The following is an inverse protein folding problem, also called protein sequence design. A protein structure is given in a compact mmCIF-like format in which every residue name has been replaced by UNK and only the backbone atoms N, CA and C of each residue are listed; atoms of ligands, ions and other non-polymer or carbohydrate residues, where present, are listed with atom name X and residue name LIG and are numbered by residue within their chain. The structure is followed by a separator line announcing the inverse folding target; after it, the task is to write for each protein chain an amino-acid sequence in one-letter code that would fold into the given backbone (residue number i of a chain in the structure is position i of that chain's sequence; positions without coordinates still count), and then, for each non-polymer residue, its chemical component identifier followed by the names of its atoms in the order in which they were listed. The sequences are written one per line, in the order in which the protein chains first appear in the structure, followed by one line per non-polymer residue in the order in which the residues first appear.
data_IF_058413243803
#
_entry.id   IF_058413243803
#
_cell.length_a   1.000
_cell.length_b   1.000
_cell.length_c   1.000
_cell.angle_alpha   90.00
_cell.angle_beta   90.00
_cell.angle_gamma   90.00
#
_symmetry.space_group_name_H-M   'P 1'
#
loop_
_entity.id
_entity.type
_entity.pdbx_description
1 polymer ?
#
# COMPACT_ATOMS: atom_id res chain seq x y z
N UNK A 1 20.41 50.68 -42.02
CA UNK A 1 19.62 49.50 -41.85
C UNK A 1 20.27 48.93 -40.82
N UNK A 2 20.09 48.71 -39.79
CA UNK A 2 20.18 47.96 -38.48
C UNK A 2 19.64 46.66 -38.63
N UNK A 3 20.39 45.07 -38.82
CA UNK A 3 19.11 43.62 -38.99
C UNK A 3 19.66 43.82 -36.99
N UNK A 4 18.36 43.15 -36.95
CA UNK A 4 17.88 43.11 -35.84
C UNK A 4 18.10 41.27 -35.71
N UNK A 5 19.18 40.85 -35.34
CA UNK A 5 18.66 39.36 -34.97
C UNK A 5 17.67 39.31 -33.58
N UNK A 6 16.73 38.72 -34.29
CA UNK A 6 15.72 37.99 -32.98
C UNK A 6 16.49 36.36 -32.62
N UNK A 7 17.19 36.53 -30.93
CA UNK A 7 17.76 35.18 -30.26
C UNK A 7 16.37 34.83 -29.86
N UNK A 8 16.02 33.63 -30.33
CA UNK A 8 15.41 32.60 -29.76
C UNK A 8 15.51 32.30 -28.10
N UNK A 9 14.90 32.83 -27.65
CA UNK A 9 14.67 32.44 -25.94
C UNK A 9 14.03 30.64 -26.03
N UNK A 10 15.33 29.82 -26.19
CA UNK A 10 15.32 28.46 -25.60
C UNK A 10 15.18 28.38 -24.43
N UNK A 11 13.53 28.14 -24.01
CA UNK A 11 12.71 28.22 -22.20
C UNK A 11 12.80 26.64 -22.48
N UNK A 12 14.16 25.77 -22.52
CA UNK A 12 14.07 24.40 -22.27
C UNK A 12 13.43 24.31 -20.87
N UNK A 13 12.34 24.04 -20.79
CA UNK A 13 11.78 23.92 -19.20
C UNK A 13 12.34 22.33 -18.95
N UNK A 14 13.17 22.29 -18.04
CA UNK A 14 13.98 20.92 -17.66
C UNK A 14 12.76 19.79 -17.18
N UNK A 15 12.37 19.14 -17.89
CA UNK A 15 11.36 17.98 -17.38
C UNK A 15 12.35 17.40 -16.32
N UNK A 16 12.43 17.65 -15.21
CA UNK A 16 13.05 17.14 -14.37
C UNK A 16 12.45 15.55 -14.60
N UNK A 17 13.08 14.44 -15.16
CA UNK A 17 12.82 13.53 -15.32
C UNK A 17 13.10 12.66 -13.85
N UNK A 18 11.67 12.83 -12.94
CA UNK A 18 11.35 12.25 -12.16
C UNK A 18 11.09 10.46 -12.37
N UNK A 19 12.19 9.83 -12.70
CA UNK A 19 12.31 8.43 -13.01
C UNK A 19 11.80 7.93 -12.20
N UNK A 20 11.05 6.93 -11.81
CA UNK A 20 10.11 6.09 -11.07
C UNK A 20 11.29 5.11 -10.50
N UNK A 21 11.44 5.17 -9.33
CA UNK A 21 12.46 3.93 -8.75
C UNK A 21 11.52 3.36 -7.85
N UNK A 22 11.34 2.01 -8.05
CA UNK A 22 10.66 1.11 -7.22
C UNK A 22 11.15 1.06 -5.78
N UNK A 23 10.23 0.71 -4.45
CA UNK A 23 10.67 0.99 -3.07
C UNK A 23 11.27 -0.41 -2.99
N UNK A 24 12.08 -0.93 -2.34
CA UNK A 24 13.05 -1.84 -2.26
C UNK A 24 11.62 -3.21 -1.12
N UNK A 25 10.88 -2.37 -0.51
CA UNK A 25 10.06 -3.58 0.51
C UNK A 25 8.92 -3.65 0.22
N UNK A 26 8.59 -3.78 -1.23
CA UNK A 26 7.22 -4.03 -1.55
C UNK A 26 7.05 -5.67 -2.12
N UNK A 27 5.68 -5.97 -1.38
CA UNK A 27 5.73 -7.08 -1.30
C UNK A 27 5.69 -7.78 -2.53
N UNK A 28 4.39 -6.63 -3.61
CA UNK A 28 4.34 -7.16 -4.97
C UNK A 28 4.27 -5.58 -5.47
N UNK A 29 4.77 -5.79 -7.35
CA UNK A 29 5.46 -5.05 -7.73
C UNK A 29 4.35 -4.31 -8.42
N UNK A 30 4.20 -2.89 -8.61
CA UNK A 30 3.36 -1.69 -9.18
C UNK A 30 2.93 -2.47 -10.30
N UNK A 31 3.76 -2.70 -11.25
CA UNK A 31 3.31 -3.22 -12.39
C UNK A 31 1.97 -4.38 -12.26
N UNK A 32 2.39 -4.97 -11.12
CA UNK A 32 1.22 -6.19 -11.14
C UNK A 32 -0.35 -5.37 -10.16
N UNK A 33 -0.52 -4.50 -10.09
CA UNK A 33 -1.56 -3.54 -9.46
C UNK A 33 -2.10 -2.94 -10.64
N UNK A 34 -1.02 -2.21 -11.68
CA UNK A 34 -1.87 -1.67 -12.80
C UNK A 34 -2.63 -2.58 -13.92
N UNK A 35 -1.84 -3.78 -13.60
CA UNK A 35 -2.58 -4.83 -14.43
C UNK A 35 -3.75 -5.23 -13.80
N UNK A 36 -3.69 -5.10 -12.92
CA UNK A 36 -5.10 -6.00 -12.00
C UNK A 36 -6.23 -4.72 -12.14
N UNK A 37 -5.93 -3.46 -12.11
CA UNK A 37 -6.95 -2.48 -11.96
C UNK A 37 -6.73 -1.99 -13.23
N UNK A 38 -6.52 -1.87 -14.26
CA UNK A 38 -6.58 -1.03 -15.29
C UNK A 38 -6.23 0.73 -14.82
N UNK A 39 -5.92 0.82 -13.84
CA UNK A 39 -5.62 2.29 -13.64
C UNK A 39 -4.44 2.79 -14.48
N UNK A 40 -4.99 4.55 -14.91
CA UNK A 40 -4.11 4.96 -15.84
C UNK A 40 -4.22 6.74 -15.23
N UNK A 41 -2.83 7.06 -15.81
CA UNK A 41 -2.72 8.71 -14.84
C UNK A 41 -3.48 9.62 -15.31
N UNK A 42 -4.45 9.38 -15.65
CA UNK A 42 -5.68 10.63 -15.88
C UNK A 42 -6.97 10.09 -14.81
N UNK A 43 -6.80 8.56 -14.24
CA UNK A 43 -7.62 8.37 -12.88
C UNK A 43 -7.32 8.80 -12.41
N UNK A 44 -6.10 9.58 -12.14
CA UNK A 44 -5.19 10.45 -10.53
C UNK A 44 -5.64 11.41 -11.14
N UNK A 45 -6.00 12.11 -12.15
CA UNK A 45 -5.58 13.89 -12.73
C UNK A 45 -4.43 13.86 -12.94
N UNK A 46 -3.33 13.18 -13.30
CA UNK A 46 -1.98 13.32 -13.86
C UNK A 46 -2.11 13.29 -15.01
N UNK A 47 -1.07 14.30 -16.17
CA UNK A 47 -1.07 14.01 -16.87
C UNK A 47 -0.70 13.00 -18.45
N UNK A 48 -1.41 12.72 -19.74
CA UNK A 48 -1.66 11.46 -19.84
C UNK A 48 -0.47 10.56 -20.08
N UNK A 49 0.91 11.12 -20.13
CA UNK A 49 2.28 10.41 -20.09
C UNK A 49 2.48 10.26 -18.82
N UNK A 50 2.51 11.14 -17.74
CA UNK A 50 2.82 10.76 -16.75
C UNK A 50 2.69 9.72 -15.99
N UNK A 51 3.76 8.26 -16.45
CA UNK A 51 3.37 7.33 -15.92
C UNK A 51 4.46 7.26 -14.82
N UNK A 52 5.57 7.98 -14.56
CA UNK A 52 6.07 7.70 -13.72
C UNK A 52 5.44 8.10 -12.05
N UNK A 53 4.61 9.49 -12.28
CA UNK A 53 4.14 10.11 -11.07
C UNK A 53 3.03 8.84 -10.67
N UNK A 54 2.15 8.18 -11.54
CA UNK A 54 0.97 7.28 -11.63
C UNK A 54 2.25 5.87 -10.40
N UNK A 55 3.15 5.42 -11.14
CA UNK A 55 3.84 4.48 -10.48
C UNK A 55 3.85 5.05 -9.27
N UNK A 56 5.08 6.55 -8.52
CA UNK A 56 5.05 6.65 -7.42
C UNK A 56 3.74 6.44 -6.49
N UNK A 57 2.76 7.32 -6.97
CA UNK A 57 1.54 7.45 -6.22
C UNK A 57 0.94 5.92 -5.96
N UNK A 58 1.05 4.60 -6.72
CA UNK A 58 0.40 3.24 -6.38
C UNK A 58 1.87 2.52 -5.65
N UNK A 59 2.87 2.78 -5.49
CA UNK A 59 3.90 2.32 -4.55
C UNK A 59 4.13 2.47 -2.78
N UNK A 60 3.53 3.85 -2.98
CA UNK A 60 3.25 4.44 -1.80
C UNK A 60 1.58 4.02 -1.24
N UNK A 61 0.94 3.84 -1.80
CA UNK A 61 -0.34 2.96 -1.65
C UNK A 61 -0.42 1.73 -0.96
N UNK A 62 0.76 1.00 -1.73
CA UNK A 62 0.94 -0.61 -1.52
C UNK A 62 1.56 -0.50 -0.24
N UNK A 63 2.86 0.37 0.13
CA UNK A 63 3.27 0.47 1.27
C UNK A 63 2.45 0.89 2.30
N UNK A 64 1.49 1.91 2.41
CA UNK A 64 0.58 2.07 3.40
C UNK A 64 -0.34 0.79 4.06
N UNK A 65 -0.79 -0.08 1.80
CA UNK A 65 -1.46 -1.20 2.08
C UNK A 65 -0.95 -2.43 3.38
N UNK A 66 0.42 -2.48 2.77
CA UNK A 66 1.34 -3.57 3.76
C UNK A 66 1.81 -2.96 5.67
N UNK A 67 1.76 -1.61 5.51
CA UNK A 67 1.17 -1.18 6.37
C UNK A 67 -0.10 -1.31 7.45
N UNK A 68 -0.91 -1.63 6.87
CA UNK A 68 -2.43 -1.61 7.43
C UNK A 68 -2.53 -3.56 7.65
N UNK A 69 -1.96 -4.73 6.80
CA UNK A 69 -1.74 -5.77 7.52
C UNK A 69 -1.18 -6.59 8.60
N UNK A 70 0.48 -5.48 8.66
CA UNK A 70 1.07 -5.68 9.41
C UNK A 70 0.34 -4.85 10.73
N UNK A 71 -0.11 -4.20 10.82
CA UNK A 71 -0.85 -3.81 12.20
C UNK A 71 -1.84 -4.65 12.65
N UNK A 72 -2.79 -5.36 11.23
CA UNK A 72 -4.06 -6.39 11.51
C UNK A 72 -3.11 -7.59 12.48
N UNK A 73 -1.73 -8.17 11.44
CA UNK A 73 -1.54 -8.97 12.07
C UNK A 73 -0.63 -9.15 13.42
N UNK A 74 -0.70 -7.52 13.64
CA UNK A 74 0.41 -7.92 15.18
C UNK A 74 1.84 -7.87 14.56
N UNK A 75 2.01 -7.61 13.40
CA UNK A 75 3.82 -8.01 12.79
C UNK A 75 4.24 -6.78 13.24
N UNK A 76 5.32 -6.65 13.58
CA UNK A 76 6.73 -4.78 13.30
C UNK A 76 7.01 -5.10 12.15
N UNK A 77 7.42 -6.43 11.42
CA UNK A 77 8.36 -6.67 10.87
C UNK A 77 8.16 -8.05 9.82
N UNK A 78 8.38 -7.86 8.43
CA UNK A 78 8.13 -9.28 7.89
C UNK A 78 9.77 -9.55 7.07
N UNK A 79 10.42 -10.34 7.10
CA UNK A 79 11.72 -10.78 6.64
C UNK A 79 11.07 -11.43 4.88
N UNK A 80 11.32 -10.48 3.97
CA UNK A 80 11.42 -10.60 2.85
C UNK A 80 10.98 -12.10 2.32
N UNK A 81 11.40 -12.97 3.03
CA UNK A 81 11.58 -14.26 2.59
C UNK A 81 9.99 -15.29 3.11
N UNK A 82 9.63 -14.74 4.21
CA UNK A 82 8.54 -14.71 4.86
C UNK A 82 7.40 -14.47 4.64
N UNK A 83 7.33 -13.50 2.92
CA UNK A 83 6.57 -12.76 2.34
C UNK A 83 6.08 -14.15 1.08
N UNK A 84 4.52 -14.74 2.03
CA UNK A 84 4.41 -15.51 1.07
C UNK A 84 2.80 -15.14 -0.14
N UNK A 85 2.84 -15.99 -0.98
CA UNK A 85 1.74 -15.47 -2.42
C UNK A 85 0.44 -15.26 -1.64
N UNK A 86 -0.23 -15.91 -0.26
CA UNK A 86 -1.44 -15.61 0.45
C UNK A 86 -1.38 -13.88 0.60
N UNK A 87 -0.61 -13.53 1.39
CA UNK A 87 0.00 -12.22 1.52
C UNK A 87 0.12 -11.10 0.96
N UNK A 88 0.65 -11.81 -0.41
CA UNK A 88 0.73 -10.90 -1.37
C UNK A 88 -0.51 -10.68 -2.00
N UNK A 89 -1.43 -12.24 -2.70
CA UNK A 89 -2.74 -11.65 -2.67
C UNK A 89 -3.80 -10.98 -2.18
N UNK A 90 -3.36 -10.63 -0.70
CA UNK A 90 -4.29 -9.74 -0.02
C UNK A 90 -4.09 -8.53 -0.32
N UNK A 91 -2.29 -8.28 -0.30
CA UNK A 91 -1.99 -6.57 -0.53
C UNK A 91 -2.10 -6.43 -1.64
N UNK A 92 -2.31 -7.39 -2.69
CA UNK A 92 -2.75 -6.65 -3.92
C UNK A 92 -4.27 -6.27 -4.17
N UNK A 93 -5.11 -7.25 -3.33
CA UNK A 93 -6.39 -7.23 -3.32
C UNK A 93 -7.00 -5.47 -2.55
N UNK A 94 -5.99 -5.47 -1.60
CA UNK A 94 -6.23 -4.37 -0.58
C UNK A 94 -6.01 -3.54 -0.93
N UNK A 95 -4.57 -3.04 -2.18
CA UNK A 95 -4.41 -2.03 -2.57
C UNK A 95 -5.08 -1.89 -3.94
N UNK A 96 -5.49 -2.52 -4.46
CA UNK A 96 -7.11 -2.53 -5.64
C UNK A 96 -8.34 -2.00 -5.19
N UNK A 97 -8.86 -2.24 -3.71
CA UNK A 97 -9.60 -1.37 -2.91
C UNK A 97 -9.57 -0.20 -2.82
N UNK A 98 -8.28 0.06 -2.19
CA UNK A 98 -7.79 1.82 -2.27
C UNK A 98 -8.00 2.62 -3.43
N UNK A 99 -7.50 1.62 -4.57
CA UNK A 99 -7.43 2.45 -5.64
C UNK A 99 -9.15 2.79 -6.41
N UNK A 100 -9.69 1.75 -6.36
CA UNK A 100 -11.25 1.57 -6.59
C UNK A 100 -11.96 2.79 -5.72
N UNK A 101 -11.57 3.00 -4.51
CA UNK A 101 -12.32 4.21 -3.49
C UNK A 101 -11.53 5.18 -3.79
N UNK A 102 -10.50 5.47 -4.16
CA UNK A 102 -10.58 6.51 -4.74
C UNK A 102 -10.64 6.98 -5.92
N UNK A 103 -10.88 5.98 -6.82
CA UNK A 103 -12.17 6.47 -8.14
C UNK A 103 -13.33 6.61 -7.85
N UNK A 104 -13.87 6.30 -7.19
CA UNK A 104 -15.28 6.10 -6.43
C UNK A 104 -15.74 7.67 -5.98
N UNK A 105 -14.44 7.84 -5.16
CA UNK A 105 -14.81 9.19 -4.40
C UNK A 105 -14.47 10.60 -5.37
N UNK A 106 -13.52 10.52 -6.39
CA UNK A 106 -13.33 11.40 -7.27
C UNK A 106 -14.48 11.74 -8.65
N UNK A 107 -15.21 10.63 -8.16
CA UNK A 107 -16.73 10.32 -9.40
C UNK A 107 -17.99 10.68 -8.54
N UNK A 108 -18.09 10.76 -7.88
CA UNK A 108 -18.95 10.99 -6.63
C UNK A 108 -19.26 12.98 -6.27
N UNK A 109 -20.32 13.55 -6.72
CA UNK A 109 -20.41 14.72 -6.62
C UNK A 109 -20.78 14.55 -5.03
N UNK A 110 -19.78 15.50 -4.30
CA UNK A 110 -19.96 16.28 -3.18
C UNK A 110 -21.04 17.32 -3.18
N UNK A 111 -22.76 16.88 -2.05
CA UNK A 111 -23.72 17.44 -2.11
C UNK A 111 -24.23 17.37 -3.59
N UNK A 112 -25.68 16.51 -3.37
CA UNK A 112 -26.55 17.19 -3.77
C UNK A 112 -27.39 16.66 -2.49
N UNK A 113 -28.07 18.07 -1.75
CA UNK A 113 -28.25 18.32 -0.79
C UNK A 113 -30.20 17.77 -0.16
N UNK A 114 -30.61 16.69 -1.19
CA UNK A 114 -31.94 16.51 -0.74
C UNK A 114 -32.02 15.12 -1.13
N UNK A 115 -31.09 14.01 -0.92
CA UNK A 115 -31.20 12.62 -1.15
C UNK A 115 -30.91 11.88 0.23
N UNK A 116 -32.04 11.64 1.18
CA UNK A 116 -31.44 10.73 2.59
C UNK A 116 -31.76 9.55 2.02
N UNK A 117 -31.46 8.61 0.86
CA UNK A 117 -31.71 7.68 0.38
C UNK A 117 -29.60 7.56 -0.48
N UNK A 118 -28.59 8.40 -0.04
CA UNK A 118 -27.11 8.17 -0.14
C UNK A 118 -27.18 7.06 0.27
N UNK A 119 -27.30 5.94 -0.20
CA UNK A 119 -26.85 4.76 0.33
C UNK A 119 -24.92 4.74 0.36
N UNK A 120 -24.21 5.21 2.14
CA UNK A 120 -23.15 5.41 2.09
C UNK A 120 -22.16 4.31 1.22
N UNK A 121 -21.54 4.47 0.25
CA UNK A 121 -20.50 3.67 -0.33
C UNK A 121 -19.16 3.32 0.41
N UNK A 122 -19.77 1.63 0.81
CA UNK A 122 -18.86 1.54 2.08
C UNK A 122 -17.07 1.94 2.21
N UNK A 123 -16.70 2.62 3.17
CA UNK A 123 -15.45 3.26 2.94
C UNK A 123 -14.08 2.09 3.18
N UNK A 124 -14.72 0.97 3.29
CA UNK A 124 -13.81 -0.25 3.86
C UNK A 124 -13.17 -0.47 2.95
N UNK A 125 -11.80 -0.15 2.64
CA UNK A 125 -10.56 -0.67 1.79
C UNK A 125 -10.54 -2.31 2.63
N UNK A 126 -10.35 -2.44 3.72
CA UNK A 126 -9.87 -3.57 4.51
C UNK A 126 -11.14 -4.40 4.77
N UNK A 127 -11.62 -4.71 3.80
CA UNK A 127 -13.02 -5.67 4.34
C UNK A 127 -12.68 -7.37 4.75
N UNK A 128 -13.97 -7.58 5.77
CA UNK A 128 -13.72 -8.54 5.92
C UNK A 128 -13.09 -10.18 5.73
N UNK A 129 -13.75 -9.66 4.37
CA UNK A 129 -12.99 -11.57 3.48
C UNK A 129 -11.18 -11.42 3.64
N UNK A 130 -10.75 -10.16 3.51
CA UNK A 130 -9.55 -10.13 3.45
C UNK A 130 -8.77 -9.87 4.82
N UNK A 131 -9.15 -9.88 5.62
CA UNK A 131 -8.81 -10.25 7.18
C UNK A 131 -9.18 -11.72 7.62
N UNK A 132 -10.26 -12.30 6.93
CA UNK A 132 -10.23 -13.61 6.81
C UNK A 132 -9.30 -14.50 6.41
N UNK A 133 -8.74 -14.55 5.38
CA UNK A 133 -7.61 -14.47 4.62
C UNK A 133 -6.69 -14.19 5.34
N UNK A 134 -6.44 -13.37 6.08
CA UNK A 134 -5.28 -13.30 6.84
C UNK A 134 -4.91 -13.89 8.23
N UNK A 135 -5.85 -14.74 8.96
CA UNK A 135 -6.68 -15.19 10.40
C UNK A 135 -5.36 -16.31 10.36
N UNK A 136 -4.78 -17.06 9.44
CA UNK A 136 -3.60 -17.67 10.04
C UNK A 136 -2.38 -17.28 10.26
N UNK A 137 -2.19 -16.01 9.85
CA UNK A 137 -1.42 -14.86 10.18
C UNK A 137 -1.18 -13.75 11.44
N UNK A 138 -1.82 -14.18 12.04
CA UNK A 138 -2.37 -13.09 13.08
C UNK A 138 -1.67 -13.85 14.39
N UNK A 139 -0.35 -13.01 14.61
CA UNK A 139 0.00 -13.30 16.14
C UNK A 139 -0.65 -12.64 16.99
N UNK A 140 -0.97 -14.15 17.69
CA UNK A 140 -1.39 -13.92 18.91
C UNK A 140 -0.32 -13.94 19.76
N UNK A 141 -0.33 -13.27 20.79
CA UNK A 141 0.23 -13.18 21.88
C UNK A 141 0.59 -13.95 22.55
N UNK A 142 -0.78 -14.85 23.05
CA UNK A 142 -0.49 -16.50 23.82
C UNK A 142 0.06 -17.44 23.29
N UNK A 143 0.59 -17.52 21.78
CA UNK A 143 1.29 -18.50 21.33
C UNK A 143 2.62 -18.41 20.48
N UNK A 144 3.24 -17.56 21.01
CA UNK A 144 4.69 -16.93 20.70
C UNK A 144 5.63 -17.41 21.64
N UNK A 145 6.52 -18.47 21.19
CA UNK A 145 7.03 -19.43 21.87
C UNK A 145 7.40 -20.50 23.51
N UNK A 146 6.86 -21.55 23.52
CA UNK A 146 7.22 -21.86 24.98
C UNK A 146 8.61 -21.53 24.89
N UNK A 147 9.14 -20.79 25.57
CA UNK A 147 10.56 -20.79 26.15
C UNK A 147 11.02 -21.31 27.16
N UNK A 148 11.77 -22.69 26.81
CA UNK A 148 11.88 -23.80 27.62
C UNK A 148 12.37 -23.22 29.01
N UNK A 149 11.54 -23.27 29.99
CA UNK A 149 11.78 -22.87 31.28
C UNK A 149 12.63 -24.11 31.46
N UNK A 150 13.78 -23.93 32.11
CA UNK A 150 14.69 -25.29 32.60
C UNK A 150 14.33 -24.96 33.95
N UNK A 151 13.38 -25.93 34.50
CA UNK A 151 13.25 -25.30 36.55
C UNK A 151 14.29 -26.35 36.72
N UNK A 152 15.52 -25.77 37.44
CA UNK A 152 16.41 -26.56 38.10
C UNK A 152 15.93 -26.34 39.73
N UNK A 153 15.25 -27.61 40.15
CA UNK A 153 15.32 -27.59 41.58
C UNK A 153 16.33 -27.49 42.14
N UNK A 154 16.92 -26.65 42.66
CA UNK A 154 17.89 -27.13 43.57
C UNK A 154 17.77 -27.33 45.25
N UNK A 155 17.73 -28.75 45.67
CA UNK A 155 17.06 -29.15 46.71
C UNK A 155 18.67 -28.67 47.20
N UNK A 156 18.46 -27.49 48.20
CA UNK A 156 19.60 -27.40 49.64
C UNK A 156 19.69 -28.79 49.97
N UNK A 157 20.80 -29.38 50.60
CA UNK A 157 20.80 -30.13 51.46
C UNK A 157 21.20 -29.20 52.43
N UNK A 158 20.40 -28.83 53.21
CA UNK A 158 20.29 -28.74 54.77
C UNK A 158 21.30 -29.95 55.63
N UNK A 159 21.68 -28.81 56.43
CA UNK A 159 23.08 -29.23 57.62
C UNK A 159 23.43 -30.61 58.11
N UNK A 160 24.22 -31.33 58.31
CA UNK A 160 24.86 -31.81 58.99
C UNK A 160 26.46 -32.32 59.45
#
# INVERSE_FOLDING_TARGET
MPDITLEQDDNTTTNSSNSYTPSADLWIPVQDLIDFTGIKPQHLKLQKDDTDGLKTILDKWILQCQGLIKSYCHIKTIDPSEVNDALKNVDLRLSSNMVALSIARRDTPITQPNDWTVEILSSDIFTDDLKDDLEPYVVNAVTGKSDKVYVFTVKGDDPF
#
